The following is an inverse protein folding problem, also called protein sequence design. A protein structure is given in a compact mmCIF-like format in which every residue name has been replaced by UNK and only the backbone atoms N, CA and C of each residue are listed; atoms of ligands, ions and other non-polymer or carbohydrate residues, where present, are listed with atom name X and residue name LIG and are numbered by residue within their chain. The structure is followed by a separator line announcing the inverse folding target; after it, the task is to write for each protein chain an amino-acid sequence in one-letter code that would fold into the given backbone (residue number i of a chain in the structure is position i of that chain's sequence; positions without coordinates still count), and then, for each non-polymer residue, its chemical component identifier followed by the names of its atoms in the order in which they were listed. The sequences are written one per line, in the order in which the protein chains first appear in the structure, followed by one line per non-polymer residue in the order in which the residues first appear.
data_IF_871417963881
#
_entry.id   IF_871417963881
#
_cell.length_a   1.000
_cell.length_b   1.000
_cell.length_c   1.000
_cell.angle_alpha   90.00
_cell.angle_beta   90.00
_cell.angle_gamma   90.00
#
_symmetry.space_group_name_H-M   'P 1'
#
loop_
_entity.id
_entity.type
_entity.pdbx_description
1 polymer ?
#
# COMPACT_ATOMS: atom_id res chain seq x y z
N UNK A 1 4.48 -18.60 78.20
CA UNK A 1 4.13 -16.97 78.10
C UNK A 1 2.96 -17.54 77.11
N UNK A 2 1.60 -16.36 77.75
CA UNK A 2 0.86 -16.70 77.15
C UNK A 2 0.39 -15.76 75.93
N UNK A 3 0.87 -15.94 74.79
CA UNK A 3 -0.19 -14.97 73.56
C UNK A 3 -1.63 -15.29 73.81
N UNK A 4 -2.27 -14.43 73.79
CA UNK A 4 -3.99 -14.14 74.06
C UNK A 4 -4.25 -14.15 72.77
N UNK A 5 -5.41 -14.94 73.20
CA UNK A 5 -6.53 -15.11 72.21
C UNK A 5 -7.00 -14.04 71.35
N UNK A 6 -6.94 -12.84 71.63
CA UNK A 6 -7.60 -11.59 71.11
C UNK A 6 -6.43 -11.58 69.58
N UNK A 7 -5.34 -12.12 69.52
CA UNK A 7 -4.94 -11.78 67.99
C UNK A 7 -5.59 -13.00 66.94
N UNK A 8 -5.74 -14.25 67.56
CA UNK A 8 -6.61 -14.85 66.27
C UNK A 8 -8.04 -14.61 66.13
N UNK A 9 -8.45 -13.54 66.59
CA UNK A 9 -10.21 -13.14 66.35
C UNK A 9 -9.79 -12.34 64.84
N UNK A 10 -9.05 -11.60 64.75
CA UNK A 10 -8.87 -10.40 63.80
C UNK A 10 -8.48 -11.22 62.24
N UNK A 11 -8.02 -12.33 62.50
CA UNK A 11 -7.52 -13.18 61.20
C UNK A 11 -8.43 -14.33 60.96
N UNK A 12 -9.33 -14.49 61.54
CA UNK A 12 -10.74 -15.21 61.41
C UNK A 12 -12.16 -15.07 60.71
N UNK A 13 -11.87 -13.44 60.67
CA UNK A 13 -13.05 -12.49 60.34
C UNK A 13 -13.01 -12.18 59.12
N UNK A 14 -12.26 -12.57 57.72
CA UNK A 14 -12.04 -12.37 56.55
C UNK A 14 -12.32 -13.56 55.48
N UNK A 15 -13.19 -14.06 55.61
CA UNK A 15 -14.14 -15.38 55.04
C UNK A 15 -15.32 -14.92 55.29
N UNK A 16 -16.34 -14.66 54.19
CA UNK A 16 -17.52 -15.17 53.91
C UNK A 16 -18.41 -13.72 54.16
N UNK A 17 -19.27 -13.66 53.21
CA UNK A 17 -19.53 -12.88 52.23
C UNK A 17 -19.36 -12.00 51.35
N UNK A 18 -19.30 -10.93 50.74
CA UNK A 18 -19.15 -10.02 49.66
C UNK A 18 -20.87 -10.38 48.59
N UNK A 19 -21.96 -10.79 49.41
CA UNK A 19 -23.15 -10.93 48.59
C UNK A 19 -23.88 -10.33 48.89
N UNK A 20 -23.89 -8.65 49.09
CA UNK A 20 -24.64 -7.52 49.01
C UNK A 20 -24.34 -6.11 49.20
N UNK A 21 -23.43 -5.87 47.65
CA UNK A 21 -23.38 -4.90 47.33
C UNK A 21 -23.75 -4.89 45.75
N UNK A 22 -24.86 -5.52 45.34
CA UNK A 22 -25.66 -5.26 44.52
C UNK A 22 -26.37 -4.06 44.65
N UNK A 23 -25.59 -2.53 43.83
CA UNK A 23 -26.38 -1.46 43.63
C UNK A 23 -25.58 -0.38 43.45
N UNK A 24 -24.65 -0.35 42.93
CA UNK A 24 -24.23 1.03 42.47
C UNK A 24 -23.52 1.04 40.99
N UNK A 25 -23.96 1.09 39.82
CA UNK A 25 -23.19 2.02 38.82
C UNK A 25 -22.69 1.04 37.94
N UNK A 26 -23.96 -0.01 37.63
CA UNK A 26 -23.49 -0.88 36.15
C UNK A 26 -24.21 0.83 35.07
N UNK A 27 -23.34 1.59 34.75
CA UNK A 27 -23.28 2.35 33.51
C UNK A 27 -23.60 1.49 32.26
N UNK A 28 -24.99 0.82 32.17
CA UNK A 28 -25.85 0.14 31.05
C UNK A 28 -25.40 1.28 30.04
N UNK A 29 -24.40 1.49 29.44
CA UNK A 29 -24.08 2.41 27.63
C UNK A 29 -25.54 2.09 26.96
N UNK A 30 -25.83 2.91 26.60
CA UNK A 30 -27.09 2.85 25.87
C UNK A 30 -27.14 1.97 24.54
N UNK A 31 -27.81 1.89 23.74
CA UNK A 31 -27.61 1.13 22.22
C UNK A 31 -27.01 2.25 21.27
N UNK A 32 -27.12 3.28 21.75
CA UNK A 32 -26.21 3.94 20.87
C UNK A 32 -24.45 4.58 21.21
N UNK A 33 -24.57 4.53 22.72
CA UNK A 33 -23.36 4.77 22.93
C UNK A 33 -22.25 2.94 22.50
N UNK A 34 -23.05 2.01 22.64
CA UNK A 34 -22.36 1.17 22.48
C UNK A 34 -21.94 0.61 21.07
N UNK A 35 -22.85 1.70 19.94
CA UNK A 35 -22.75 1.52 18.86
C UNK A 35 -21.14 2.36 18.35
N UNK A 36 -21.56 4.21 18.89
CA UNK A 36 -20.63 4.69 18.27
C UNK A 36 -19.23 4.52 18.83
N UNK A 37 -19.12 3.62 20.40
CA UNK A 37 -17.80 2.62 20.79
C UNK A 37 -17.44 2.02 20.15
N UNK A 38 -17.85 1.26 19.13
CA UNK A 38 -18.02 0.07 18.18
C UNK A 38 -17.38 0.96 16.51
N UNK A 39 -17.95 1.97 16.34
CA UNK A 39 -17.04 2.79 15.43
C UNK A 39 -16.26 3.12 15.60
N UNK A 40 -15.95 4.06 16.96
CA UNK A 40 -14.36 4.47 17.19
C UNK A 40 -13.55 3.20 17.15
N UNK A 41 -13.60 2.24 17.92
CA UNK A 41 -13.04 1.03 17.75
C UNK A 41 -12.44 0.02 16.52
N UNK A 42 -13.56 0.23 15.50
CA UNK A 42 -13.35 0.17 14.04
C UNK A 42 -12.60 1.20 13.11
N UNK A 43 -12.91 2.50 13.48
CA UNK A 43 -12.02 3.17 12.95
C UNK A 43 -10.40 3.45 13.37
N UNK A 44 -10.26 3.33 14.73
CA UNK A 44 -8.99 2.93 15.14
C UNK A 44 -8.00 1.88 14.91
N UNK A 45 -8.76 0.37 14.82
CA UNK A 45 -8.16 -0.49 14.03
C UNK A 45 -8.08 -0.41 12.41
N UNK A 46 -8.90 0.34 11.78
CA UNK A 46 -8.69 0.47 10.35
C UNK A 46 -7.29 1.31 9.92
N UNK A 47 -7.54 2.49 11.21
CA UNK A 47 -6.00 3.45 10.89
C UNK A 47 -4.89 2.92 11.39
N UNK A 48 -4.70 2.09 12.32
CA UNK A 48 -3.73 1.11 12.48
C UNK A 48 -3.59 0.06 11.05
N UNK A 49 -4.42 -0.59 10.59
CA UNK A 49 -4.19 -1.36 9.56
C UNK A 49 -3.31 -0.44 8.13
N UNK A 50 -4.03 0.77 7.87
CA UNK A 50 -3.98 1.58 7.21
C UNK A 50 -2.26 2.41 7.13
N UNK A 51 -1.77 2.82 8.70
CA UNK A 51 -0.15 2.64 8.61
C UNK A 51 0.69 1.93 8.89
N UNK A 52 0.35 0.70 9.15
CA UNK A 52 0.92 -0.65 8.66
C UNK A 52 0.97 -0.56 7.50
N UNK A 53 0.21 -0.83 6.48
CA UNK A 53 0.54 -0.79 4.80
C UNK A 53 1.18 0.59 4.12
N UNK A 54 0.73 1.20 4.61
CA UNK A 54 1.68 2.28 4.29
C UNK A 54 3.01 2.26 4.78
N UNK A 55 3.39 2.05 6.24
CA UNK A 55 4.38 1.97 5.68
C UNK A 55 5.14 0.27 5.38
N UNK A 56 4.71 -0.19 4.70
CA UNK A 56 5.11 -1.18 3.89
C UNK A 56 5.19 -0.71 2.60
N UNK A 57 4.43 0.13 2.08
CA UNK A 57 4.47 0.66 0.95
C UNK A 57 5.53 1.74 1.06
N UNK A 58 5.84 2.81 1.66
CA UNK A 58 7.20 3.74 2.22
C UNK A 58 8.56 2.74 1.85
N UNK A 59 8.66 1.77 2.60
CA UNK A 59 9.77 0.78 2.39
C UNK A 59 10.16 0.15 1.23
N UNK A 60 9.33 -0.33 0.57
CA UNK A 60 9.23 -0.92 -0.85
C UNK A 60 10.30 0.56 -1.87
N UNK A 61 9.17 1.51 -1.95
CA UNK A 61 9.16 2.44 -2.77
C UNK A 61 11.00 3.22 -2.12
N UNK A 62 11.09 3.59 -1.20
CA UNK A 62 12.36 4.02 -0.94
C UNK A 62 13.24 3.08 -1.12
N UNK A 63 13.38 1.78 -0.99
CA UNK A 63 14.59 0.88 -1.47
C UNK A 63 14.48 0.58 -3.10
N UNK A 64 13.75 1.26 -3.96
CA UNK A 64 13.35 0.91 -4.99
C UNK A 64 12.98 -0.40 -5.34
N UNK A 65 12.13 -1.32 -4.58
CA UNK A 65 11.72 -2.58 -4.82
C UNK A 65 10.59 -2.74 -5.07
N UNK A 66 9.62 -3.02 -5.96
CA UNK A 66 8.42 -3.41 -6.09
C UNK A 66 8.29 -3.77 -7.84
N UNK A 67 6.89 -3.70 -7.99
CA UNK A 67 6.06 -3.80 -9.07
C UNK A 67 4.34 -3.23 -9.15
N UNK A 68 4.54 -2.73 -9.29
CA UNK A 68 2.51 -2.35 -10.01
C UNK A 68 2.68 -2.98 -10.91
N UNK A 69 1.34 -3.52 -10.73
CA UNK A 69 0.96 -4.54 -11.62
C UNK A 69 -0.61 -4.04 -11.88
N UNK A 70 -0.75 -3.41 -13.08
CA UNK A 70 -1.71 -2.99 -14.05
C UNK A 70 -3.08 -3.82 -14.24
N UNK A 71 -4.35 -3.71 -13.82
CA UNK A 71 -5.76 -4.12 -14.28
C UNK A 71 -6.03 -3.21 -14.81
N UNK A 72 -5.84 -1.69 -15.58
CA UNK A 72 -6.54 -1.18 -16.11
C UNK A 72 -5.45 0.09 -17.18
N UNK A 73 -5.54 -0.12 -18.07
CA UNK A 73 -4.65 0.79 -19.25
C UNK A 73 -5.71 1.69 -19.79
N UNK A 74 -5.32 2.99 -19.80
CA UNK A 74 -6.06 4.29 -20.58
C UNK A 74 -4.46 4.97 -21.40
N UNK A 75 -5.44 5.08 -22.70
CA UNK A 75 -4.27 5.57 -23.60
C UNK A 75 -4.66 7.34 -23.85
N UNK A 76 -3.96 8.58 -24.32
CA UNK A 76 -4.61 9.55 -24.48
C UNK A 76 -4.92 10.55 -23.51
N UNK A 77 -5.64 11.62 -24.11
CA UNK A 77 -6.44 12.43 -23.02
C UNK A 77 -7.67 12.44 -22.63
N UNK A 78 -8.45 11.14 -23.58
CA UNK A 78 -9.79 10.91 -23.66
C UNK A 78 -10.49 10.02 -22.34
N UNK A 79 -9.34 9.52 -21.21
CA UNK A 79 -9.96 9.14 -20.11
C UNK A 79 -11.15 7.89 -20.01
N UNK A 80 -10.63 7.11 -21.14
CA UNK A 80 -11.43 5.48 -21.26
C UNK A 80 -10.01 4.53 -21.16
N UNK A 81 -10.68 4.12 -19.99
CA UNK A 81 -9.86 2.75 -19.45
C UNK A 81 -10.25 1.46 -20.11
N UNK A 82 -8.83 0.29 -20.71
CA UNK A 82 -9.18 -0.69 -20.81
C UNK A 82 -8.87 -1.52 -19.72
N UNK A 83 -9.69 -2.91 -19.37
CA UNK A 83 -9.25 -4.15 -18.43
C UNK A 83 -7.93 -4.46 -19.49
N UNK A 84 -7.18 -5.19 -18.80
CA UNK A 84 -5.82 -5.98 -18.97
C UNK A 84 -5.23 -6.65 -17.83
N UNK A 85 -4.00 -7.42 -18.47
CA UNK A 85 -3.76 -8.47 -17.47
C UNK A 85 -2.02 -7.96 -17.01
N UNK A 86 -1.95 -8.01 -16.04
CA UNK A 86 -0.83 -7.58 -14.82
C UNK A 86 0.42 -8.32 -15.44
N UNK A 87 0.25 -9.76 -15.98
CA UNK A 87 1.81 -10.18 -16.92
C UNK A 87 1.93 -9.72 -17.90
N UNK A 88 1.04 -8.69 -18.80
CA UNK A 88 1.44 -8.20 -19.58
C UNK A 88 1.37 -6.44 -19.62
N UNK A 89 0.85 -6.20 -18.40
CA UNK A 89 0.93 -4.57 -18.29
C UNK A 89 1.36 -4.57 -16.81
N UNK A 90 2.97 -4.12 -16.49
CA UNK A 90 3.22 -3.67 -15.37
C UNK A 90 4.21 -2.96 -15.62
N UNK A 91 4.78 -2.47 -14.26
CA UNK A 91 5.92 -1.12 -14.19
C UNK A 91 6.80 -2.18 -12.82
N UNK A 92 7.98 -2.72 -13.26
CA UNK A 92 8.84 -3.17 -11.87
C UNK A 92 9.88 -2.63 -11.64
N UNK A 93 10.51 -2.32 -10.38
CA UNK A 93 11.34 -1.43 -10.45
C UNK A 93 12.44 -2.77 -9.08
N UNK A 94 13.96 -2.94 -9.28
CA UNK A 94 14.56 -3.52 -8.40
C UNK A 94 15.81 -2.77 -8.77
N UNK A 95 16.29 -1.85 -6.99
CA UNK A 95 17.26 -0.91 -7.46
C UNK A 95 16.88 0.24 -8.58
N UNK A 96 17.95 0.24 -9.26
CA UNK A 96 18.00 0.87 -10.07
C UNK A 96 17.83 0.19 -11.49
N UNK A 97 17.16 -0.88 -11.72
CA UNK A 97 16.91 -1.22 -12.86
C UNK A 97 15.02 -1.45 -12.78
N UNK A 98 14.98 -1.20 -14.11
CA UNK A 98 13.26 -1.59 -14.26
C UNK A 98 12.43 -2.08 -15.65
N UNK A 99 11.75 -2.28 -15.31
CA UNK A 99 10.99 -2.95 -16.43
C UNK A 99 9.69 -3.17 -16.30
N UNK A 100 9.38 -1.76 -17.78
CA UNK A 100 8.40 -1.47 -18.31
C UNK A 100 7.95 -2.45 -19.16
N UNK A 101 6.44 -2.91 -19.07
CA UNK A 101 5.51 -3.65 -20.04
C UNK A 101 4.67 -2.91 -20.02
N UNK A 102 3.83 -2.62 -21.37
CA UNK A 102 2.55 -2.36 -21.65
C UNK A 102 1.80 -3.53 -23.42
N UNK A 103 0.69 -3.72 -23.00
CA UNK A 103 0.37 -4.66 -24.10
C UNK A 103 -0.80 -3.79 -24.43
N UNK A 104 -1.49 -3.38 -25.57
CA UNK A 104 -2.83 -2.88 -25.78
C UNK A 104 -2.89 -2.80 -27.49
N UNK A 105 -3.43 -3.82 -27.88
CA UNK A 105 -3.86 -3.71 -29.04
C UNK A 105 -3.68 -3.80 -30.51
N UNK A 106 -2.09 -4.44 -30.30
CA UNK A 106 -1.51 -4.93 -31.55
C UNK A 106 -0.89 -3.98 -32.65
N UNK A 107 -1.34 -2.94 -32.40
CA UNK A 107 -0.77 -2.12 -32.94
C UNK A 107 -0.32 -0.19 -32.35
N UNK A 108 0.41 -0.39 -31.90
CA UNK A 108 1.54 0.96 -31.53
C UNK A 108 2.71 0.58 -30.79
N UNK A 109 3.66 0.31 -31.51
CA UNK A 109 5.05 0.10 -31.60
C UNK A 109 5.30 2.29 -31.82
N UNK A 110 5.17 2.47 -30.27
CA UNK A 110 5.49 4.01 -30.22
C UNK A 110 6.73 3.98 -30.67
N UNK A 111 6.79 5.30 -30.83
CA UNK A 111 7.93 5.78 -31.40
C UNK A 111 9.00 6.46 -29.82
N UNK A 112 8.70 5.37 -28.37
CA UNK A 112 9.82 4.37 -28.26
C UNK A 112 9.39 3.29 -27.15
N UNK A 113 8.21 2.98 -26.99
CA UNK A 113 8.35 2.50 -25.83
C UNK A 113 6.89 1.54 -26.04
N UNK A 114 7.19 0.92 -27.47
CA UNK A 114 5.28 0.02 -28.28
C UNK A 114 5.96 -1.34 -27.96
N UNK A 115 5.12 -2.54 -27.47
CA UNK A 115 5.07 -3.32 -27.57
C UNK A 115 6.36 -4.19 -27.13
N UNK A 116 7.18 -4.24 -26.36
CA UNK A 116 8.24 -4.20 -26.10
C UNK A 116 8.55 -4.22 -25.03
N UNK A 117 8.99 -5.11 -23.85
CA UNK A 117 9.30 -5.20 -22.63
C UNK A 117 10.62 -3.92 -22.53
N UNK A 118 10.48 -3.11 -21.91
CA UNK A 118 11.35 -2.41 -22.53
C UNK A 118 12.60 -2.10 -20.60
N UNK A 119 13.42 -2.42 -20.79
CA UNK A 119 14.35 -2.77 -19.41
C UNK A 119 15.13 -1.26 -19.46
N UNK A 120 15.37 -0.54 -18.51
CA UNK A 120 16.24 0.18 -18.17
C UNK A 120 16.87 0.81 -17.09
N UNK A 121 17.09 2.04 -16.75
CA UNK A 121 17.60 2.64 -15.71
C UNK A 121 16.83 3.70 -14.66
N UNK A 122 16.42 3.12 -13.66
CA UNK A 122 15.26 4.75 -12.70
C UNK A 122 16.73 5.94 -12.50
N UNK A 123 16.24 6.99 -12.78
CA UNK A 123 16.96 7.98 -12.76
C UNK A 123 16.40 9.31 -11.83
N UNK A 124 16.71 9.82 -11.32
CA UNK A 124 16.32 10.97 -10.73
C UNK A 124 14.78 10.97 -9.60
N UNK A 125 14.96 9.18 -9.08
CA UNK A 125 13.67 9.02 -8.21
C UNK A 125 13.67 9.98 -7.22
N UNK A 126 12.34 10.40 -7.04
CA UNK A 126 11.79 10.89 -5.63
C UNK A 126 10.74 10.02 -4.99
N UNK A 127 10.40 10.18 -3.80
CA UNK A 127 9.06 10.05 -2.61
C UNK A 127 8.15 10.54 -1.87
N UNK A 128 7.53 11.01 -1.93
CA UNK A 128 7.01 11.92 -1.09
C UNK A 128 5.50 11.66 -0.80
N UNK A 129 6.11 11.41 0.40
CA UNK A 129 4.88 10.93 1.35
C UNK A 129 4.38 11.69 2.80
N UNK A 130 4.76 13.36 2.80
CA UNK A 130 4.85 14.22 3.79
C UNK A 130 3.44 14.40 4.50
N UNK A 131 2.51 14.21 3.74
CA UNK A 131 0.94 13.99 4.32
C UNK A 131 0.48 12.90 4.64
N UNK A 132 0.02 12.16 6.04
CA UNK A 132 -0.01 10.50 6.29
C UNK A 132 -1.51 10.27 5.97
N UNK A 133 -2.32 11.61 5.21
CA UNK A 133 -3.88 10.81 4.67
C UNK A 133 -3.59 11.30 3.47
N UNK A 134 -2.85 11.34 2.91
CA UNK A 134 -2.81 11.93 1.20
C UNK A 134 -2.22 10.73 0.68
N UNK A 135 -2.37 10.52 -0.96
CA UNK A 135 -1.46 9.63 -1.61
C UNK A 135 -0.03 9.64 -1.25
N UNK A 136 0.89 8.33 -1.41
CA UNK A 136 2.01 8.91 -1.97
C UNK A 136 2.50 9.34 -3.52
N UNK A 137 3.18 10.01 -3.68
CA UNK A 137 3.59 10.56 -5.19
C UNK A 137 4.55 9.80 -5.16
N UNK A 138 5.61 9.13 -6.44
CA UNK A 138 6.59 9.08 -6.79
C UNK A 138 6.93 9.37 -8.14
N UNK A 139 7.66 10.14 -7.93
CA UNK A 139 8.11 10.56 -9.89
C UNK A 139 9.19 10.55 -9.81
N UNK A 140 9.55 10.22 -11.66
CA UNK A 140 11.01 10.12 -11.44
C UNK A 140 11.29 9.85 -13.35
N UNK A 141 12.54 9.21 -13.42
CA UNK A 141 12.76 9.10 -15.11
C UNK A 141 13.35 7.84 -15.39
N UNK A 142 12.41 7.17 -16.26
CA UNK A 142 13.57 5.82 -16.95
C UNK A 142 14.30 6.40 -18.25
N UNK A 143 15.57 5.36 -18.10
CA UNK A 143 16.58 5.48 -19.38
C UNK A 143 16.17 4.38 -20.09
N UNK A 144 15.64 4.04 -21.23
CA UNK A 144 15.64 3.02 -21.79
C UNK A 144 17.06 2.04 -22.54
N UNK A 145 16.93 1.14 -22.13
CA UNK A 145 18.41 0.26 -22.89
C UNK A 145 17.92 -0.95 -23.81
N UNK A 146 18.67 -0.21 -25.47
CA UNK A 146 19.56 0.69 -25.10
C UNK A 146 18.93 1.99 -25.33
N UNK A 147 19.10 2.93 -24.88
CA UNK A 147 18.63 4.64 -25.11
C UNK A 147 19.03 5.63 -24.26
N UNK A 148 19.36 6.88 -24.46
CA UNK A 148 19.69 8.14 -23.50
C UNK A 148 18.86 9.11 -23.43
N UNK A 149 17.60 8.80 -23.86
CA UNK A 149 16.08 9.73 -23.62
C UNK A 149 15.86 9.11 -22.47
N UNK A 150 15.69 10.62 -21.61
CA UNK A 150 14.95 10.47 -20.42
C UNK A 150 13.47 10.64 -20.15
N UNK A 151 12.54 9.69 -19.80
CA UNK A 151 11.34 9.49 -19.42
C UNK A 151 10.32 9.48 -18.47
N UNK A 152 9.89 10.73 -18.59
CA UNK A 152 9.40 11.50 -16.96
C UNK A 152 8.37 10.10 -16.63
N UNK A 153 8.07 9.95 -15.56
CA UNK A 153 7.05 9.27 -15.37
C UNK A 153 6.90 9.79 -13.58
N UNK A 154 5.16 9.35 -13.21
CA UNK A 154 4.57 9.87 -12.08
C UNK A 154 3.59 8.88 -11.31
N UNK A 155 3.39 8.21 -10.41
CA UNK A 155 2.71 7.81 -9.62
C UNK A 155 2.13 7.90 -8.16
N UNK A 156 0.60 8.20 -8.27
CA UNK A 156 0.04 8.31 -7.25
C UNK A 156 -0.43 6.90 -5.93
N UNK A 157 -0.25 6.74 -5.45
CA UNK A 157 -0.37 5.61 -4.34
C UNK A 157 -1.19 5.98 -3.24
N UNK A 158 -2.48 4.75 -3.00
CA UNK A 158 -3.43 5.24 -1.73
C UNK A 158 -2.38 4.06 -0.84
N UNK A 159 -2.98 4.12 0.68
CA UNK A 159 -2.49 3.14 1.38
C UNK A 159 -2.60 1.58 1.39
N UNK A 160 -3.61 1.45 0.40
CA UNK A 160 -4.21 0.26 0.23
C UNK A 160 -3.50 -0.63 -1.31
N UNK A 161 -2.08 0.28 -1.50
CA UNK A 161 -1.77 -0.09 -2.35
C UNK A 161 -2.12 0.09 -3.64
N UNK A 162 -3.78 0.43 -4.19
CA UNK A 162 -3.85 0.82 -5.30
C UNK A 162 -3.09 2.63 -6.10
N UNK A 163 -2.54 2.16 -7.37
CA UNK A 163 -1.80 2.84 -7.53
C UNK A 163 -2.62 3.34 -9.40
N UNK A 164 -1.84 4.66 -9.52
CA UNK A 164 -2.21 5.23 -10.94
C UNK A 164 -0.53 5.69 -11.54
N UNK A 165 0.02 4.83 -12.18
CA UNK A 165 1.11 5.35 -12.94
C UNK A 165 0.87 5.94 -14.30
N UNK A 166 2.00 6.94 -14.47
CA UNK A 166 1.86 7.96 -15.36
C UNK A 166 3.09 7.60 -15.92
N UNK A 167 2.96 7.56 -17.95
CA UNK A 167 4.39 7.71 -18.59
C UNK A 167 3.89 8.68 -19.57
N UNK A 168 4.78 9.41 -20.40
CA UNK A 168 4.87 10.48 -21.43
C UNK A 168 5.45 9.25 -22.44
N UNK A 169 5.11 9.53 -23.52
CA UNK A 169 5.58 8.62 -24.98
C UNK A 169 6.32 10.03 -25.72
N UNK A 170 6.90 9.79 -26.51
CA UNK A 170 8.14 10.50 -27.60
C UNK A 170 7.21 11.59 -28.18
N UNK A 171 6.08 11.26 -28.43
CA UNK A 171 5.01 11.91 -29.63
C UNK A 171 4.18 12.67 -28.43
N UNK A 172 4.47 12.72 -27.10
CA UNK A 172 3.46 13.40 -26.12
C UNK A 172 1.80 12.88 -25.77
N UNK A 173 1.87 11.78 -25.94
CA UNK A 173 0.72 11.01 -26.04
C UNK A 173 1.15 10.47 -24.14
N UNK A 174 -0.10 10.53 -23.21
CA UNK A 174 0.09 9.61 -22.18
C UNK A 174 -0.32 8.22 -22.07
N UNK A 175 0.56 7.41 -21.76
CA UNK A 175 0.10 6.43 -21.05
C UNK A 175 -0.12 5.96 -19.16
N UNK A 176 -1.66 5.74 -19.22
CA UNK A 176 -2.23 5.19 -17.80
C UNK A 176 -1.90 3.78 -17.59
N UNK A 177 -0.85 3.42 -16.56
CA UNK A 177 -1.49 2.03 -15.71
C UNK A 177 -2.33 2.44 -14.66
N UNK A 178 -3.55 1.60 -13.97
CA UNK A 178 -4.15 1.71 -12.94
C UNK A 178 -3.64 0.03 -12.42
N UNK A 179 -3.98 0.02 -11.16
CA UNK A 179 -3.51 -1.39 -10.74
C UNK A 179 -3.34 -1.30 -9.16
N UNK A 180 -2.04 -1.83 -8.94
CA UNK A 180 -1.74 -2.45 -7.11
C UNK A 180 -0.28 -2.33 -7.38
N UNK A 181 0.56 -1.48 -5.97
CA UNK A 181 1.97 -2.15 -5.49
C UNK A 181 1.78 -3.46 -5.19
N UNK A 182 2.55 -4.37 -5.57
CA UNK A 182 3.25 -5.64 -4.63
C UNK A 182 4.87 -5.26 -4.63
N UNK A 183 5.06 -6.26 -3.50
CA UNK A 183 6.81 -6.39 -3.40
C UNK A 183 7.00 -7.48 -4.50
N UNK A 184 8.31 -7.56 -4.04
CA UNK A 184 9.05 -8.44 -5.27
C UNK A 184 8.81 -9.38 -5.28
N UNK A 185 8.62 -10.10 -4.12
CA UNK A 185 8.78 -11.29 -3.42
C UNK A 185 6.97 -11.39 -3.60
N UNK A 186 6.55 -11.10 -3.62
CA UNK A 186 4.34 -11.19 -3.28
C UNK A 186 4.40 -11.54 -5.16
N UNK A 187 5.13 -10.63 -6.08
CA UNK A 187 4.76 -10.15 -7.45
C UNK A 187 4.64 -11.55 -8.10
N UNK A 188 3.63 -12.41 -8.57
CA UNK A 188 4.35 -13.92 -9.55
C UNK A 188 4.77 -13.33 -11.05
N UNK A 189 3.97 -11.83 -11.29
CA UNK A 189 4.74 -11.30 -12.58
C UNK A 189 6.61 -11.07 -12.62
N UNK A 190 6.95 -10.41 -11.65
CA UNK A 190 8.42 -10.57 -11.30
C UNK A 190 8.94 -11.59 -11.11
N UNK A 191 9.09 -12.89 -10.46
CA UNK A 191 8.90 -13.72 -10.67
C UNK A 191 9.18 -14.92 -11.94
N UNK A 192 8.17 -14.73 -12.70
CA UNK A 192 7.90 -15.02 -14.05
C UNK A 192 8.47 -14.36 -15.40
N UNK A 193 9.23 -12.89 -15.09
CA UNK A 193 9.87 -12.30 -16.19
C UNK A 193 11.14 -12.42 -16.09
N UNK A 194 11.58 -12.92 -17.29
CA UNK A 194 13.21 -13.20 -17.58
C UNK A 194 14.45 -12.01 -17.25
N UNK A 195 13.53 -10.51 -16.94
CA UNK A 195 14.30 -9.97 -16.87
C UNK A 195 15.02 -9.67 -15.72
N UNK A 196 14.76 -9.86 -14.34
CA UNK A 196 15.54 -10.14 -13.36
C UNK A 196 15.87 -10.90 -12.66
N UNK A 197 16.67 -11.94 -13.84
CA UNK A 197 17.62 -13.26 -13.31
C UNK A 197 18.78 -12.53 -12.95
#
# INVERSE_FOLDING_TARGET
MKATLTQLIIVLGLLLPFAAISQQQSDTLSKKEIRQLEKRKQKEADSIVRSEARAKLLNMLNDSSFVLEATLVGVGNLGSETPVSSRTNFFAVNGDDIVLQVAFGGRLGINGLGGVTNTGTLVAYSVDAKQPNKPIFVNGKIRPNPGTILIPFDISIQDNGAAQFYISTANGDRIMLSGFIKSLAESKVFEGTPYFK
#
